data_IF_629912865904
#
_entry.id   IF_629912865904
#
_cell.length_a   1.000
_cell.length_b   1.000
_cell.length_c   1.000
_cell.angle_alpha   90.00
_cell.angle_beta   90.00
_cell.angle_gamma   90.00
#
_symmetry.space_group_name_H-M   'P 1'
#
loop_
_entity.id
_entity.type
_entity.pdbx_description
1 polymer ?
#
# COMPACT_ATOMS: atom_id res chain seq x y z
N UNK A 1 24.17 -4.25 -35.37
CA UNK A 1 24.31 -4.23 -33.34
C UNK A 1 24.40 -2.54 -33.54
N UNK A 2 23.40 -2.10 -32.54
CA UNK A 2 23.36 -1.78 -31.32
C UNK A 2 21.73 -1.45 -31.00
N UNK A 3 20.93 -2.29 -30.63
CA UNK A 3 19.70 -2.52 -30.20
C UNK A 3 19.22 -1.10 -29.18
N UNK A 4 18.28 -0.18 -30.24
CA UNK A 4 17.42 0.76 -29.44
C UNK A 4 16.29 0.35 -28.45
N UNK A 5 16.89 -0.18 -26.97
CA UNK A 5 15.65 -0.14 -26.31
C UNK A 5 14.48 0.80 -26.52
N UNK A 6 13.42 0.43 -26.82
CA UNK A 6 12.05 0.83 -26.45
C UNK A 6 11.67 1.22 -25.16
N UNK A 7 11.83 2.51 -25.13
CA UNK A 7 10.90 3.17 -23.57
C UNK A 7 9.80 2.54 -23.92
N UNK A 8 9.16 1.47 -23.49
CA UNK A 8 7.77 0.52 -23.60
C UNK A 8 6.70 1.95 -23.05
N UNK A 9 5.65 3.13 -23.42
CA UNK A 9 5.15 3.68 -23.20
C UNK A 9 4.00 3.21 -22.09
N UNK A 10 4.94 3.78 -21.10
CA UNK A 10 3.90 3.67 -19.74
C UNK A 10 2.70 4.51 -19.63
N UNK A 11 1.69 3.87 -19.57
CA UNK A 11 0.37 3.65 -19.59
C UNK A 11 0.12 5.23 -18.17
N UNK A 12 -0.47 6.53 -18.90
CA UNK A 12 -0.38 7.60 -17.96
C UNK A 12 -1.15 7.21 -16.42
N UNK A 13 -2.29 5.95 -16.61
CA UNK A 13 -2.38 5.02 -15.38
C UNK A 13 -1.18 4.61 -14.41
N UNK A 14 -0.58 3.62 -15.30
CA UNK A 14 0.67 3.38 -14.25
C UNK A 14 1.73 4.05 -13.34
N UNK A 15 1.82 5.30 -14.12
CA UNK A 15 2.89 6.59 -13.86
C UNK A 15 2.01 7.36 -13.09
N UNK A 16 0.91 7.48 -12.86
CA UNK A 16 0.28 8.11 -11.64
C UNK A 16 0.41 6.91 -10.17
N UNK A 17 0.24 5.69 -10.30
CA UNK A 17 -0.03 4.73 -9.59
C UNK A 17 1.40 4.67 -9.07
N UNK A 18 2.46 4.41 -10.18
CA UNK A 18 3.71 4.76 -9.70
C UNK A 18 4.48 5.96 -8.77
N UNK A 19 3.80 7.28 -9.02
CA UNK A 19 3.85 8.39 -8.20
C UNK A 19 3.15 8.08 -6.79
N UNK A 20 2.11 7.54 -6.63
CA UNK A 20 1.38 6.79 -5.37
C UNK A 20 2.34 5.96 -4.42
N UNK A 21 3.08 5.19 -5.40
CA UNK A 21 3.99 4.50 -4.75
C UNK A 21 5.32 4.69 -4.65
N UNK A 22 5.95 5.71 -4.81
CA UNK A 22 6.99 6.78 -4.58
C UNK A 22 8.01 5.75 -3.50
N UNK A 23 9.15 6.03 -3.61
CA UNK A 23 10.14 5.72 -2.77
C UNK A 23 9.64 6.56 -1.02
N UNK A 24 9.22 6.01 -0.33
CA UNK A 24 9.19 6.28 0.91
C UNK A 24 7.66 6.89 1.99
N UNK A 25 6.72 6.39 0.65
CA UNK A 25 5.48 6.67 1.16
C UNK A 25 4.53 5.36 1.17
N UNK A 26 5.07 4.21 0.71
CA UNK A 26 4.39 2.58 1.11
C UNK A 26 4.46 2.23 2.27
N UNK A 27 5.38 1.80 3.38
CA UNK A 27 5.52 1.59 4.47
C UNK A 27 4.63 2.19 5.55
N UNK A 28 4.58 3.76 5.22
CA UNK A 28 3.67 4.71 6.03
C UNK A 28 2.37 4.75 5.89
N UNK A 29 2.61 4.84 4.65
CA UNK A 29 0.42 4.76 3.83
C UNK A 29 0.19 3.31 4.31
N UNK A 30 0.71 2.28 4.09
CA UNK A 30 -0.11 0.60 4.65
C UNK A 30 0.23 0.83 6.24
N UNK A 31 0.58 1.53 6.61
CA UNK A 31 0.89 1.24 8.26
C UNK A 31 -1.26 2.07 8.90
N UNK A 32 -0.89 3.60 7.97
CA UNK A 32 -2.03 3.92 7.75
C UNK A 32 -3.26 3.42 7.76
N UNK A 33 -3.20 2.58 6.62
CA UNK A 33 -4.86 1.95 5.99
C UNK A 33 -4.53 0.90 7.41
N UNK A 34 -3.56 -0.03 7.35
CA UNK A 34 -4.43 -1.05 8.71
C UNK A 34 -4.75 -0.32 9.80
N UNK A 35 -4.08 0.66 10.44
CA UNK A 35 -4.72 1.65 11.42
C UNK A 35 -6.57 2.27 10.92
N UNK A 36 -6.49 2.74 9.71
CA UNK A 36 -7.86 3.01 9.29
C UNK A 36 -8.53 1.49 9.78
N UNK A 37 -8.45 0.67 8.71
CA UNK A 37 -9.50 -0.96 9.09
C UNK A 37 -10.03 -1.27 10.00
N UNK A 38 -8.44 -0.91 11.10
CA UNK A 38 -8.93 -1.27 12.27
C UNK A 38 -9.67 -0.72 13.44
N UNK A 39 -9.85 0.88 13.13
CA UNK A 39 -10.66 1.29 13.96
C UNK A 39 -12.07 1.55 13.15
N UNK A 40 -12.10 1.44 11.41
CA UNK A 40 -13.30 1.25 10.58
C UNK A 40 -13.93 -0.43 11.42
N UNK A 41 -12.97 -1.42 11.67
CA UNK A 41 -13.68 -2.82 12.29
C UNK A 41 -14.14 -1.93 13.98
N UNK A 42 -13.31 -1.51 14.57
CA UNK A 42 -14.20 -1.31 16.27
C UNK A 42 -15.21 -0.34 16.26
N UNK A 43 -15.74 0.40 14.82
CA UNK A 43 -16.83 1.22 15.22
C UNK A 43 -17.68 0.09 14.18
N UNK A 44 -17.44 -0.66 13.64
CA UNK A 44 -18.89 -1.83 13.68
C UNK A 44 -18.77 -3.09 14.29
N UNK A 45 -17.74 -2.99 15.10
CA UNK A 45 -18.10 -3.68 16.39
C UNK A 45 -19.33 -3.36 17.23
N UNK A 46 -18.90 -1.89 17.79
CA UNK A 46 -19.95 -0.82 18.17
C UNK A 46 -21.26 -0.91 17.93
N UNK A 47 -21.02 -0.67 16.46
CA UNK A 47 -22.17 -0.40 15.33
C UNK A 47 -23.26 -1.96 15.86
N UNK A 48 -22.95 -3.20 15.50
CA UNK A 48 -23.38 -4.19 15.82
C UNK A 48 -23.82 -4.52 17.09
N UNK A 49 -22.85 -4.49 18.32
CA UNK A 49 -23.28 -4.45 19.44
C UNK A 49 -24.74 -3.91 19.84
N UNK A 50 -24.65 -2.36 19.41
CA UNK A 50 -25.57 -1.14 19.55
C UNK A 50 -27.37 -1.82 18.50
N UNK A 51 -26.63 -2.60 17.50
CA UNK A 51 -28.34 -3.19 16.30
C UNK A 51 -28.67 -3.98 17.39
N UNK A 52 -27.85 -4.92 17.63
CA UNK A 52 -27.66 -6.26 19.09
C UNK A 52 -29.24 -5.42 20.04
N UNK A 53 -28.39 -4.47 20.97
CA UNK A 53 -29.07 -3.79 22.16
C UNK A 53 -30.31 -3.53 21.49
N UNK A 54 -30.76 -2.90 20.31
CA UNK A 54 -32.08 -2.18 20.00
C UNK A 54 -33.05 -3.63 19.47
N UNK A 55 -32.52 -4.90 19.22
CA UNK A 55 -33.39 -5.71 18.95
C UNK A 55 -33.63 -5.88 17.53
N UNK A 56 -33.47 -4.76 16.58
CA UNK A 56 -33.91 -4.65 15.31
C UNK A 56 -32.57 -5.24 14.12
N UNK A 57 -33.74 -6.49 13.81
CA UNK A 57 -33.12 -7.19 13.13
C UNK A 57 -32.61 -6.80 11.65
N UNK A 58 -33.11 -5.54 11.21
CA UNK A 58 -32.72 -5.61 9.99
C UNK A 58 -31.54 -4.74 10.06
N UNK A 59 -31.23 -3.80 11.10
CA UNK A 59 -30.05 -2.97 11.89
C UNK A 59 -28.86 -4.41 11.59
N UNK A 60 -29.14 -5.39 12.67
CA UNK A 60 -27.84 -6.23 12.77
C UNK A 60 -27.76 -7.18 11.72
N UNK A 61 -28.65 -7.53 10.24
CA UNK A 61 -28.18 -7.57 8.89
C UNK A 61 -27.61 -7.24 8.18
N UNK A 62 -27.99 -5.62 8.74
CA UNK A 62 -26.89 -4.27 7.47
C UNK A 62 -25.65 -4.24 8.10
N UNK A 63 -25.88 -4.20 9.07
CA UNK A 63 -24.53 -3.91 9.94
C UNK A 63 -23.42 -5.36 9.71
N UNK A 64 -23.98 -6.26 9.65
CA UNK A 64 -23.11 -7.68 9.24
C UNK A 64 -22.74 -8.00 8.42
N UNK A 65 -23.37 -7.29 7.24
CA UNK A 65 -22.84 -7.32 5.74
C UNK A 65 -22.29 -6.48 5.61
N UNK A 66 -21.87 -5.13 6.35
CA UNK A 66 -21.28 -3.68 6.32
C UNK A 66 -19.65 -4.84 6.74
N UNK A 67 -19.86 -5.26 7.52
CA UNK A 67 -18.19 -6.40 8.49
C UNK A 67 -18.27 -7.22 7.48
N UNK A 68 -19.16 -7.83 7.01
CA UNK A 68 -18.49 -9.30 5.88
C UNK A 68 -17.68 -8.64 4.82
N UNK A 69 -18.48 -7.08 3.87
CA UNK A 69 -17.94 -6.61 3.20
C UNK A 69 -16.54 -5.74 3.51
N UNK A 70 -16.29 -5.36 4.62
CA UNK A 70 -14.96 -4.40 4.75
C UNK A 70 -14.26 -5.88 5.26
N UNK A 71 -14.28 -6.74 5.90
CA UNK A 71 -13.33 -8.13 5.85
C UNK A 71 -12.88 -8.44 4.14
N UNK A 72 -13.94 -8.98 3.11
CA UNK A 72 -13.06 -9.26 2.08
C UNK A 72 -12.30 -8.23 1.31
N UNK A 73 -12.86 -6.66 1.41
CA UNK A 73 -12.17 -5.58 1.12
C UNK A 73 -10.51 -5.85 1.76
N UNK A 74 -10.74 -5.91 2.87
CA UNK A 74 -9.19 -6.02 3.27
C UNK A 74 -7.81 -7.19 3.29
N UNK A 75 -8.91 -8.03 2.65
CA UNK A 75 -8.35 -9.23 2.26
C UNK A 75 -7.98 -9.05 1.13
N UNK A 76 -8.55 -8.93 0.22
CA UNK A 76 -8.44 -8.64 -1.21
C UNK A 76 -7.55 -7.30 -1.58
N UNK A 77 -7.44 -6.16 -0.51
CA UNK A 77 -6.33 -5.29 -0.37
C UNK A 77 -4.96 -5.80 -0.43
N UNK A 78 -5.03 -6.26 0.90
CA UNK A 78 -3.84 -6.88 1.66
C UNK A 78 -3.36 -8.08 0.47
N UNK A 79 -4.40 -8.92 -0.57
CA UNK A 79 -3.66 -10.20 -1.43
C UNK A 79 -3.10 -9.40 -2.41
N UNK A 80 -3.61 -7.44 -2.58
CA UNK A 80 -3.08 -7.02 -3.47
C UNK A 80 -1.96 -6.73 -3.78
N UNK A 81 -1.83 -5.69 -2.12
CA UNK A 81 -0.71 -5.32 -2.10
C UNK A 81 0.69 -6.31 -2.02
N UNK A 82 0.08 -7.72 -1.14
CA UNK A 82 1.15 -8.64 -1.14
C UNK A 82 1.59 -8.91 -2.41
N UNK A 83 1.08 -9.02 -4.08
CA UNK A 83 1.39 -9.15 -5.28
C UNK A 83 1.65 -8.50 -5.62
N UNK A 84 1.41 -7.09 -5.87
CA UNK A 84 2.16 -5.84 -6.11
C UNK A 84 3.45 -5.08 -5.75
N UNK A 85 3.66 -5.93 -4.52
CA UNK A 85 5.16 -5.58 -3.70
C UNK A 85 4.76 -4.62 -3.09
N UNK A 86 4.99 -4.22 -1.95
CA UNK A 86 5.53 -2.60 -1.39
C UNK A 86 6.65 -2.26 -1.82
N UNK A 87 7.13 -1.69 -2.70
CA UNK A 87 8.62 -1.90 -3.53
C UNK A 87 9.61 -1.47 -2.58
N UNK A 88 10.27 -2.17 -2.06
CA UNK A 88 11.26 -2.20 -1.14
C UNK A 88 12.26 -1.12 -1.27
N UNK A 89 12.50 -0.45 -0.34
CA UNK A 89 13.30 1.08 -0.73
C UNK A 89 14.55 0.88 -1.36
N UNK A 90 15.38 -0.45 -1.34
CA UNK A 90 16.29 -0.72 -1.96
C UNK A 90 16.41 -0.79 -3.41
N UNK A 91 15.43 -1.26 -4.02
CA UNK A 91 15.32 -1.67 -5.49
C UNK A 91 15.13 0.29 -5.70
N UNK A 92 14.18 0.88 -5.19
CA UNK A 92 14.19 1.90 -5.41
C UNK A 92 15.25 3.03 -5.81
N UNK A 93 16.52 2.85 -4.44
CA UNK A 93 17.62 3.31 -4.27
C UNK A 93 18.45 2.78 -5.25
N UNK A 94 18.37 1.95 -5.85
CA UNK A 94 18.98 1.42 -6.81
C UNK A 94 18.48 1.90 -8.41
N UNK A 95 17.34 2.14 -8.54
CA UNK A 95 16.76 2.68 -9.47
C UNK A 95 16.92 4.09 -9.85
N UNK A 96 16.78 4.46 -8.60
CA UNK A 96 17.23 5.82 -8.74
C UNK A 96 18.47 6.47 -8.91
N UNK A 97 19.55 5.56 -8.87
CA UNK A 97 21.08 5.69 -8.75
C UNK A 97 21.45 6.41 -7.39
N UNK A 98 20.83 6.15 -6.64
CA UNK A 98 20.96 6.93 -4.83
C UNK A 98 22.09 5.99 -4.12
N UNK A 99 22.42 4.53 -4.84
CA UNK A 99 24.02 3.74 -4.37
C UNK A 99 24.62 4.55 -4.20
N UNK A 100 25.44 4.52 -2.99
CA UNK A 100 26.82 5.55 -3.27
C UNK A 100 27.90 4.69 -4.33
N UNK A 101 27.93 5.32 -5.31
CA UNK A 101 29.39 4.43 -6.23
C UNK A 101 30.59 4.66 -5.31
N UNK A 102 30.63 3.27 -5.48
CA UNK A 102 32.15 3.05 -4.86
C UNK A 102 32.89 3.97 -5.12
N UNK A 103 32.71 4.52 -6.05
CA UNK A 103 33.76 6.29 -6.98
C UNK A 103 34.08 6.91 -5.72
N UNK A 104 33.14 7.42 -4.50
CA UNK A 104 33.22 8.37 -3.80
C UNK A 104 34.04 7.68 -2.86
N UNK A 105 34.69 6.21 -2.31
CA UNK A 105 35.79 5.67 -0.75
C UNK A 105 36.79 6.25 -1.67
N UNK A 106 37.41 6.27 -2.71
CA UNK A 106 38.71 6.55 -3.55
C UNK A 106 39.35 7.73 -2.91
N UNK A 107 38.43 8.91 -3.28
CA UNK A 107 38.95 10.44 -3.37
C UNK A 107 39.07 10.77 -1.68
N UNK A 108 38.26 10.28 -0.98
CA UNK A 108 39.12 10.75 1.08
C UNK A 108 40.17 10.39 0.99
N UNK A 109 40.56 9.26 0.41
CA UNK A 109 42.47 8.75 1.27
C UNK A 109 43.39 9.13 0.28
N UNK A 110 42.89 10.69 -0.47
CA UNK A 110 44.08 11.25 -0.62
C UNK A 110 43.84 12.73 -0.74
N UNK A 111 43.90 12.98 0.04
CA UNK A 111 44.04 14.70 0.88
C UNK A 111 44.77 14.78 2.37
#
# INVERSE_FOLDING_TARGET
>A
MEGKQSVEDVSSATAVFLGALAPGVNGPTWNALKGAFFMLGVCLCAMLGLAFSSSDSAMVLHVTFLVLITGILFFLLSGFLAQTGLVTVEHQMQEIGLAPSQADKTSEKNK
#
